data_IF_655994196180
#
_entry.id   IF_655994196180
#
_cell.length_a   1.000
_cell.length_b   1.000
_cell.length_c   1.000
_cell.angle_alpha   90.00
_cell.angle_beta   90.00
_cell.angle_gamma   90.00
#
_symmetry.space_group_name_H-M   'P 1'
#
loop_
_entity.id
_entity.type
_entity.pdbx_description
1 polymer ?
#
# COMPACT_ATOMS: atom_id res chain seq x y z
N UNK A 1 0.00 8.37 28.12
CA UNK A 1 -0.67 6.65 26.91
C UNK A 1 -1.12 6.44 28.80
N UNK A 2 -0.68 6.25 29.69
CA UNK A 2 -1.26 4.72 30.56
C UNK A 2 -2.50 5.66 31.33
N UNK A 3 -2.58 7.24 31.98
CA UNK A 3 -3.61 7.58 31.91
C UNK A 3 -4.94 7.30 30.71
N UNK A 4 -4.84 8.22 29.92
CA UNK A 4 -5.77 7.70 28.80
C UNK A 4 -6.33 6.32 28.43
N UNK A 5 -5.02 5.05 28.62
CA UNK A 5 -5.62 3.78 28.24
C UNK A 5 -6.82 3.85 29.76
N UNK A 6 -6.41 3.91 31.02
CA UNK A 6 -7.23 4.14 32.04
C UNK A 6 -8.74 4.81 31.96
N UNK A 7 -9.02 5.70 31.43
CA UNK A 7 -9.84 7.33 31.72
C UNK A 7 -10.68 6.33 30.09
N UNK A 8 -10.34 6.11 29.35
CA UNK A 8 -11.10 5.73 27.75
C UNK A 8 -11.23 4.59 28.14
N UNK A 9 -11.10 3.60 28.88
CA UNK A 9 -11.16 2.05 29.37
C UNK A 9 -10.71 1.18 27.81
N UNK A 10 -9.68 1.86 27.06
CA UNK A 10 -9.22 1.47 25.91
C UNK A 10 -8.57 -0.51 25.77
N UNK A 11 -9.67 -1.04 24.85
CA UNK A 11 -9.32 -2.14 24.65
C UNK A 11 -8.88 -2.70 23.23
N UNK A 12 -7.72 -3.51 23.20
CA UNK A 12 -7.42 -3.62 21.50
C UNK A 12 -8.27 -4.81 21.48
N UNK A 13 -9.51 -4.76 20.04
CA UNK A 13 -9.98 -5.45 19.58
C UNK A 13 -8.95 -6.14 18.09
N UNK A 14 -9.13 -7.61 17.59
CA UNK A 14 -8.24 -7.46 16.59
C UNK A 14 -9.32 -7.44 15.43
N UNK A 15 -10.57 -7.04 15.50
CA UNK A 15 -11.41 -6.27 14.35
C UNK A 15 -11.12 -4.76 14.48
N UNK A 16 -10.56 -4.40 15.20
CA UNK A 16 -10.73 -2.79 14.93
C UNK A 16 -10.38 -2.58 13.72
N UNK A 17 -10.55 -1.21 13.23
CA UNK A 17 -10.33 -1.09 12.21
C UNK A 17 -8.72 0.51 11.91
N UNK A 18 -8.69 0.06 13.97
CA UNK A 18 -7.32 1.10 13.96
C UNK A 18 -6.22 0.78 14.38
N UNK A 19 -5.86 -0.50 13.82
CA UNK A 19 -4.62 -0.89 13.65
C UNK A 19 -4.27 -1.67 12.40
N UNK A 20 -3.22 -2.24 11.69
CA UNK A 20 -2.65 -2.48 10.77
C UNK A 20 -1.60 -3.23 10.92
N UNK A 21 -0.94 -3.88 9.55
CA UNK A 21 0.44 -4.80 9.39
C UNK A 21 1.03 -4.09 8.64
N UNK A 22 2.21 -3.22 8.69
CA UNK A 22 3.42 -3.00 7.68
C UNK A 22 4.32 -4.00 7.30
N UNK A 23 4.63 -4.79 6.07
CA UNK A 23 4.74 -6.07 5.98
C UNK A 23 6.35 -5.26 5.36
N UNK A 24 7.69 -5.44 5.55
CA UNK A 24 8.75 -5.61 4.41
C UNK A 24 8.90 -6.71 3.79
N UNK A 25 8.54 -6.56 2.41
CA UNK A 25 9.05 -7.57 1.56
C UNK A 25 10.18 -7.47 0.72
N UNK A 26 11.01 -8.64 0.51
CA UNK A 26 11.82 -8.52 -0.46
C UNK A 26 11.32 -9.78 -1.38
N UNK A 27 11.85 -9.16 -2.78
CA UNK A 27 11.19 -10.14 -3.86
C UNK A 27 12.35 -9.57 -5.20
N UNK A 28 11.68 -10.53 -5.66
CA UNK A 28 12.55 -10.11 -7.61
C UNK A 28 11.52 -9.91 -8.38
N UNK A 29 11.84 -8.38 -9.20
CA UNK A 29 11.22 -8.02 -10.26
C UNK A 29 11.63 -8.35 -11.50
N UNK A 30 10.92 -9.34 -12.19
CA UNK A 30 11.86 -9.41 -13.61
C UNK A 30 13.35 -10.12 -13.16
N UNK A 31 13.55 -11.24 -11.84
CA UNK A 31 14.65 -11.69 -12.17
C UNK A 31 15.86 -10.63 -11.05
N UNK A 32 15.39 -9.46 -10.78
CA UNK A 32 16.19 -7.89 -9.77
C UNK A 32 15.25 -7.99 -8.44
N UNK A 33 16.55 -8.08 -7.94
CA UNK A 33 16.10 -7.77 -6.51
C UNK A 33 15.34 -6.29 -5.77
N UNK A 34 14.22 -6.45 -5.13
CA UNK A 34 13.59 -5.54 -4.58
C UNK A 34 13.32 -5.64 -3.25
N UNK A 35 12.78 -4.34 -3.06
CA UNK A 35 11.50 -4.26 -2.09
C UNK A 35 10.93 -3.40 -1.87
N UNK A 36 9.91 -3.76 -1.08
CA UNK A 36 8.20 -2.97 -1.21
C UNK A 36 7.87 -2.96 0.70
N UNK A 37 6.52 -2.14 0.48
CA UNK A 37 5.80 -2.34 1.86
C UNK A 37 4.70 -3.41 1.29
N UNK A 38 3.62 -3.97 2.22
CA UNK A 38 2.55 -4.28 2.35
C UNK A 38 1.72 -3.66 3.36
N UNK A 39 0.50 -3.08 3.28
CA UNK A 39 -0.04 -2.62 4.15
C UNK A 39 -1.05 -4.11 4.70
N UNK A 40 -1.39 -4.76 5.39
CA UNK A 40 -2.84 -5.22 5.68
C UNK A 40 -3.66 -4.76 6.99
N UNK A 41 -4.66 -5.20 6.42
CA UNK A 41 -5.59 -4.94 7.92
C UNK A 41 -6.72 -6.25 7.66
N UNK A 42 -7.50 -6.50 9.27
CA UNK A 42 -8.22 -7.65 9.29
C UNK A 42 -9.97 -7.04 8.81
N UNK A 43 -10.64 -7.97 7.57
CA UNK A 43 -11.39 -7.82 7.19
C UNK A 43 -12.33 -9.12 7.70
N UNK A 44 -13.84 -8.98 8.21
CA UNK A 44 -14.71 -9.71 9.12
C UNK A 44 -15.12 -10.73 7.63
N UNK A 45 -15.51 -12.23 7.81
CA UNK A 45 -15.52 -12.86 6.44
C UNK A 45 -16.57 -13.89 7.39
N UNK A 46 -18.30 -13.68 7.40
CA UNK A 46 -19.11 -14.15 7.66
C UNK A 46 -19.27 -14.09 9.15
N UNK A 47 -19.73 -14.85 9.58
CA UNK A 47 -20.13 -14.19 11.44
C UNK A 47 -18.84 -14.28 12.12
N UNK A 48 -18.25 -15.35 12.16
CA UNK A 48 -16.92 -15.19 13.03
C UNK A 48 -15.34 -15.79 12.64
N UNK A 49 -15.66 -15.88 11.62
CA UNK A 49 -14.04 -15.47 10.84
C UNK A 49 -13.63 -14.24 10.71
N UNK A 50 -12.03 -13.88 10.29
CA UNK A 50 -11.54 -12.66 10.14
C UNK A 50 -10.06 -13.45 9.23
N UNK A 51 -9.83 -12.32 8.31
CA UNK A 51 -8.79 -12.48 7.46
C UNK A 51 -7.76 -10.95 7.62
N UNK A 52 -6.60 -11.53 6.68
CA UNK A 52 -5.65 -10.33 6.79
C UNK A 52 -6.15 -10.20 5.30
N UNK A 53 -6.04 -8.67 4.93
CA UNK A 53 -6.40 -8.00 3.70
C UNK A 53 -5.31 -7.46 3.31
N UNK A 54 -4.64 -7.21 2.07
CA UNK A 54 -3.91 -5.97 1.50
C UNK A 54 -4.63 -5.56 1.03
N UNK A 55 -4.45 -3.86 1.93
CA UNK A 55 -5.04 -2.74 2.12
C UNK A 55 -4.12 -1.39 0.43
N UNK A 56 -2.77 -1.74 0.72
CA UNK A 56 -2.04 -1.10 0.22
C UNK A 56 -0.88 -1.94 -0.14
N UNK A 57 0.04 -1.66 -1.44
CA UNK A 57 1.32 -2.03 -1.73
C UNK A 57 1.69 -0.76 -1.64
N UNK A 58 3.18 -0.24 -1.39
CA UNK A 58 3.49 0.43 -0.93
C UNK A 58 5.16 0.83 -1.88
N UNK A 59 5.69 1.40 -2.67
CA UNK A 59 7.30 1.42 -2.86
C UNK A 59 7.76 1.99 -4.51
N UNK A 60 8.92 2.48 -5.14
CA UNK A 60 8.90 2.89 -6.08
C UNK A 60 8.46 2.32 -7.34
N UNK A 61 8.57 0.64 -6.94
CA UNK A 61 8.08 -0.32 -8.05
C UNK A 61 6.77 -0.06 -8.39
N UNK A 62 5.70 0.44 -7.68
CA UNK A 62 4.43 -0.05 -7.84
C UNK A 62 3.87 1.61 -8.58
N UNK A 63 5.31 2.78 -8.91
CA UNK A 63 4.67 4.15 -9.00
C UNK A 63 5.01 3.68 -10.65
N UNK A 64 3.47 4.23 -11.42
CA UNK A 64 3.82 4.21 -12.90
C UNK A 64 3.98 5.79 -13.45
N UNK A 65 4.57 6.53 -12.70
CA UNK A 65 4.74 7.55 -13.59
C UNK A 65 5.93 7.97 -14.79
N UNK A 66 5.60 8.67 -15.75
CA UNK A 66 6.28 8.49 -16.75
C UNK A 66 7.69 9.24 -16.66
N UNK A 67 8.68 8.03 -16.88
CA UNK A 67 10.06 8.26 -17.03
C UNK A 67 10.72 9.36 -17.60
N UNK A 68 9.79 10.09 -19.07
CA UNK A 68 10.12 11.06 -20.30
C UNK A 68 8.97 11.97 -20.43
N UNK A 69 9.25 13.21 -20.16
CA UNK A 69 8.11 13.95 -20.96
C UNK A 69 8.64 14.09 -22.23
N UNK A 70 7.69 13.10 -23.21
CA UNK A 70 7.78 13.08 -24.27
C UNK A 70 6.64 14.11 -24.78
N UNK A 71 6.68 15.33 -25.46
CA UNK A 71 5.26 16.08 -25.70
C UNK A 71 4.95 15.31 -27.02
N UNK A 72 5.99 14.92 -27.87
CA UNK A 72 5.89 14.80 -28.84
C UNK A 72 4.64 13.88 -29.37
N UNK A 73 4.33 12.85 -28.66
CA UNK A 73 3.82 12.11 -28.44
C UNK A 73 2.61 11.89 -27.80
N UNK A 74 1.15 12.03 -28.92
CA UNK A 74 -0.08 12.50 -28.46
C UNK A 74 -1.14 11.94 -29.33
N UNK A 75 -2.32 11.73 -28.96
CA UNK A 75 -3.54 10.94 -29.40
C UNK A 75 -4.48 12.63 -29.79
N UNK A 76 -4.13 12.77 -31.23
CA UNK A 76 -5.03 13.82 -31.75
C UNK A 76 -6.49 13.93 -31.65
N UNK A 77 -7.05 15.15 -31.25
CA UNK A 77 -8.42 14.50 -31.74
C UNK A 77 -8.80 13.75 -33.01
N UNK A 78 -8.50 14.22 -34.26
CA UNK A 78 -8.62 13.74 -35.13
C UNK A 78 -8.79 12.02 -35.58
N UNK A 79 -7.64 11.60 -34.43
CA UNK A 79 -7.13 10.47 -34.66
C UNK A 79 -8.21 9.58 -34.87
N UNK A 80 -9.35 9.67 -34.56
CA UNK A 80 -10.67 9.03 -34.75
C UNK A 80 -11.14 8.59 -36.08
N UNK A 81 -10.36 9.32 -37.09
CA UNK A 81 -10.80 9.17 -38.38
C UNK A 81 -9.61 7.92 -39.28
N UNK A 82 -8.41 7.77 -37.97
CA UNK A 82 -7.34 6.68 -38.07
C UNK A 82 -8.00 5.11 -37.53
N UNK A 83 -9.04 5.41 -37.08
CA UNK A 83 -9.39 4.29 -36.02
C UNK A 83 -8.06 4.54 -34.76
N UNK A 84 -7.51 5.03 -34.35
CA UNK A 84 -6.90 5.33 -33.33
C UNK A 84 -5.33 4.45 -33.73
N UNK A 85 -5.25 4.16 -34.80
CA UNK A 85 -4.01 3.23 -35.32
C UNK A 85 -2.88 3.42 -34.74
N UNK A 86 -2.75 4.46 -34.00
CA UNK A 86 -1.84 5.18 -33.15
C UNK A 86 -1.31 4.29 -32.14
N UNK A 87 -2.11 3.88 -31.72
CA UNK A 87 -2.58 3.17 -30.13
C UNK A 87 -2.07 2.38 -30.14
N UNK A 88 -1.51 1.49 -31.54
CA UNK A 88 -0.23 0.37 -31.77
C UNK A 88 1.36 0.55 -31.22
N UNK A 89 1.37 2.06 -31.61
CA UNK A 89 2.75 2.34 -31.59
C UNK A 89 3.04 2.94 -29.96
N UNK A 90 1.76 3.10 -29.87
CA UNK A 90 2.17 3.77 -27.62
C UNK A 90 2.27 2.77 -27.20
N UNK A 91 1.75 1.85 -28.02
CA UNK A 91 1.98 0.33 -26.53
C UNK A 91 3.06 -0.43 -27.12
N UNK A 92 3.76 -0.11 -28.06
CA UNK A 92 4.51 -0.74 -27.84
C UNK A 92 6.20 0.04 -28.34
N UNK A 93 5.96 1.22 -28.72
CA UNK A 93 7.23 1.74 -28.87
C UNK A 93 7.54 3.02 -27.72
N UNK A 94 6.38 3.52 -27.10
CA UNK A 94 6.04 4.04 -25.62
C UNK A 94 5.75 3.76 -24.60
N UNK A 95 5.68 2.49 -24.48
CA UNK A 95 5.54 1.48 -23.32
C UNK A 95 5.79 2.27 -22.20
N UNK A 96 7.24 3.07 -21.70
CA UNK A 96 7.49 3.91 -20.49
C UNK A 96 6.47 4.74 -20.27
N UNK A 97 6.00 5.88 -21.81
CA UNK A 97 5.22 6.93 -21.27
C UNK A 97 3.57 6.99 -21.13
N UNK A 98 2.98 5.67 -21.46
CA UNK A 98 1.70 5.05 -21.20
C UNK A 98 0.77 6.04 -20.60
N UNK A 99 1.66 6.38 -19.42
CA UNK A 99 0.62 6.93 -18.41
C UNK A 99 0.77 8.12 -18.67
N UNK A 100 1.09 8.87 -19.84
CA UNK A 100 1.30 10.57 -20.25
C UNK A 100 -0.55 10.77 -20.83
N UNK A 101 -0.90 9.01 -21.93
CA UNK A 101 -2.17 9.49 -21.95
C UNK A 101 -3.61 9.31 -21.31
N UNK A 102 -3.23 9.16 -19.82
CA UNK A 102 -4.16 9.19 -18.65
C UNK A 102 -4.40 10.44 -18.48
N UNK A 103 -5.54 10.55 -18.43
CA UNK A 103 -6.23 12.28 -18.10
C UNK A 103 -5.07 12.80 -16.71
N UNK A 104 -5.36 14.18 -16.79
CA UNK A 104 -4.21 14.70 -16.06
C UNK A 104 -4.38 15.08 -14.90
N UNK A 105 -5.67 14.38 -14.25
CA UNK A 105 -6.17 14.00 -12.58
C UNK A 105 -5.92 12.25 -12.47
N UNK A 106 -5.77 11.71 -13.03
CA UNK A 106 -5.35 9.76 -13.33
C UNK A 106 -4.68 9.59 -11.99
N UNK A 107 -4.86 8.95 -11.15
CA UNK A 107 -3.95 8.51 -10.22
C UNK A 107 -3.93 6.88 -10.34
N UNK A 108 -2.58 6.11 -10.13
CA UNK A 108 -2.20 4.96 -10.23
C UNK A 108 -2.63 4.66 -9.11
N UNK A 109 -3.60 3.48 -8.86
CA UNK A 109 -3.40 2.73 -7.68
C UNK A 109 -2.48 1.96 -7.56
N UNK A 110 -1.51 1.98 -6.98
CA UNK A 110 0.26 1.44 -6.77
C UNK A 110 -0.84 -0.55 -6.13
N UNK A 111 -1.84 -0.39 -5.72
CA UNK A 111 -2.24 -2.00 -5.25
C UNK A 111 -2.57 -2.58 -6.20
N UNK A 112 -3.27 -2.41 -7.25
CA UNK A 112 -3.63 -2.59 -9.08
C UNK A 112 -2.18 -2.90 -9.63
N UNK A 113 -1.09 -2.28 -9.19
CA UNK A 113 0.12 -2.34 -9.82
C UNK A 113 0.87 -3.60 -9.13
N UNK A 114 0.64 -3.43 -8.39
CA UNK A 114 1.12 -4.82 -7.62
C UNK A 114 0.41 -6.34 -8.01
N UNK A 115 -1.09 -6.19 -7.97
CA UNK A 115 -1.95 -7.17 -7.73
C UNK A 115 -1.46 -8.08 -9.20
N UNK A 116 -1.26 -6.59 -10.21
CA UNK A 116 -0.83 -7.40 -11.89
C UNK A 116 0.12 -8.17 -12.38
N UNK A 117 1.18 -7.37 -11.66
CA UNK A 117 2.25 -7.94 -11.38
C UNK A 117 2.72 -9.55 -10.57
N UNK A 118 2.55 -9.71 -9.36
CA UNK A 118 2.29 -10.90 -9.20
C UNK A 118 1.04 -11.91 -10.01
N UNK A 119 0.02 -11.25 -10.65
CA UNK A 119 -0.65 -12.23 -11.23
C UNK A 119 0.19 -12.67 -12.51
N UNK A 120 0.95 -11.50 -13.14
CA UNK A 120 2.01 -12.00 -14.58
C UNK A 120 2.98 -12.78 -14.06
N UNK A 121 3.01 -12.73 -12.86
CA UNK A 121 4.32 -13.55 -12.73
C UNK A 121 5.45 -12.63 -12.63
N UNK A 122 5.65 -11.39 -12.84
CA UNK A 122 6.47 -10.57 -13.27
C UNK A 122 7.44 -9.83 -12.00
N UNK A 123 6.27 -10.13 -10.77
CA UNK A 123 7.02 -9.80 -9.60
C UNK A 123 6.24 -11.10 -8.53
N UNK A 124 7.50 -11.36 -7.71
CA UNK A 124 7.41 -12.94 -6.71
C UNK A 124 8.26 -12.22 -5.23
N UNK A 125 7.30 -12.86 -4.31
CA UNK A 125 8.16 -12.32 -3.18
C UNK A 125 8.72 -13.75 -2.82
N UNK A 126 10.28 -13.26 -2.32
CA UNK A 126 11.12 -14.35 -2.07
C UNK A 126 10.84 -14.75 -0.56
N UNK A 127 10.81 -13.46 0.15
CA UNK A 127 10.84 -13.50 1.69
C UNK A 127 10.02 -12.25 2.25
N UNK A 128 9.45 -12.39 3.58
CA UNK A 128 9.42 -11.45 4.43
C UNK A 128 10.74 -10.95 5.28
N UNK A 129 10.67 -9.94 5.17
CA UNK A 129 12.12 -9.40 6.05
C UNK A 129 11.33 -8.88 7.30
N UNK A 130 10.26 -8.24 7.74
CA UNK A 130 9.84 -7.47 8.79
C UNK A 130 8.63 -7.37 8.77
N UNK A 131 7.82 -7.49 10.20
CA UNK A 131 6.50 -7.14 10.16
C UNK A 131 6.28 -6.45 11.28
N UNK A 132 5.94 -5.33 11.30
CA UNK A 132 5.47 -4.27 12.25
C UNK A 132 3.85 -4.01 12.05
N UNK A 133 3.50 -4.14 13.71
CA UNK A 133 1.80 -3.95 13.85
C UNK A 133 1.93 -2.62 14.21
N UNK A 134 0.99 -1.75 13.94
CA UNK A 134 0.45 -0.63 14.40
C UNK A 134 -0.86 -0.58 14.55
N UNK A 135 -0.85 0.03 15.78
CA UNK A 135 -2.19 0.45 16.74
C UNK A 135 -2.53 2.34 17.25
N UNK A 136 -3.90 2.88 16.81
CA UNK A 136 -3.58 3.64 16.32
C UNK A 136 -5.37 4.05 17.61
N UNK A 137 -5.30 2.52 18.58
CA UNK A 137 -6.85 3.04 19.39
C UNK A 137 -6.65 3.95 20.80
N UNK A 138 -5.45 4.27 21.64
CA UNK A 138 -5.46 4.77 22.68
C UNK A 138 -5.26 6.65 22.02
N UNK A 139 -6.20 7.14 22.65
CA UNK A 139 -6.33 8.76 22.00
C UNK A 139 -5.29 9.75 22.53
N UNK A 140 -4.85 9.97 21.64
CA UNK A 140 -3.58 11.22 21.21
C UNK A 140 -2.45 10.06 21.60
N UNK A 141 -2.12 8.80 21.16
CA UNK A 141 -1.07 7.98 20.68
C UNK A 141 -1.10 7.43 19.86
N UNK A 142 0.21 6.87 19.34
CA UNK A 142 0.22 5.58 18.72
C UNK A 142 1.36 4.65 19.09
N UNK A 143 1.20 3.28 18.83
CA UNK A 143 2.33 2.56 18.98
C UNK A 143 2.52 1.97 18.15
N UNK A 144 4.03 1.34 18.04
CA UNK A 144 3.87 -0.10 17.21
C UNK A 144 4.29 -1.44 18.26
N UNK A 145 4.23 -2.45 17.27
CA UNK A 145 5.19 -3.89 17.80
C UNK A 145 5.83 -4.46 17.01
N UNK A 146 7.17 -4.39 17.22
CA UNK A 146 7.68 -5.80 16.27
C UNK A 146 8.13 -7.22 16.57
N UNK A 147 8.35 -8.54 15.75
CA UNK A 147 9.52 -9.46 16.59
C UNK A 147 10.85 -8.79 16.37
N UNK A 148 11.31 -8.87 17.65
CA UNK A 148 12.73 -9.32 17.63
C UNK A 148 13.19 -10.22 17.54
N UNK A 149 14.31 -10.81 16.82
CA UNK A 149 14.95 -12.09 16.95
C UNK A 149 16.76 -11.65 17.19
N UNK A 150 16.66 -12.36 18.77
CA UNK A 150 17.83 -11.58 19.51
C UNK A 150 18.35 -12.64 21.12
N UNK A 151 19.17 -13.06 20.61
CA UNK A 151 19.92 -14.23 22.21
C UNK A 151 19.34 -13.03 23.63
N UNK A 152 18.69 -13.76 24.06
CA UNK A 152 18.59 -13.52 25.55
C UNK A 152 16.64 -12.92 26.02
N UNK A 153 16.17 -12.64 27.05
CA UNK A 153 14.97 -12.25 27.36
C UNK A 153 13.88 -11.43 27.03
N UNK A 154 14.92 -10.33 26.20
CA UNK A 154 14.39 -9.81 25.08
C UNK A 154 13.70 -9.94 23.50
N UNK A 155 13.90 -11.21 23.63
CA UNK A 155 13.04 -12.02 21.65
C UNK A 155 11.88 -11.68 21.65
N UNK A 156 11.04 -12.04 20.19
CA UNK A 156 9.68 -11.79 20.72
C UNK A 156 9.17 -10.51 20.11
N UNK A 157 7.60 -10.81 20.20
CA UNK A 157 6.98 -9.30 20.05
C UNK A 157 7.27 -7.96 21.13
N UNK A 158 7.87 -7.37 20.49
CA UNK A 158 7.48 -6.06 21.87
C UNK A 158 7.38 -4.73 20.89
N UNK A 159 7.02 -3.68 21.89
CA UNK A 159 7.28 -2.51 22.22
C UNK A 159 8.14 -1.89 20.84
N UNK A 160 8.08 -1.52 19.83
CA UNK A 160 9.22 -1.40 19.10
C UNK A 160 9.24 0.38 18.97
N UNK A 161 7.98 0.85 19.12
CA UNK A 161 7.96 2.46 19.26
C UNK A 161 6.50 2.57 19.59
N UNK A 162 6.62 4.08 20.31
CA UNK A 162 5.59 5.20 21.44
C UNK A 162 5.92 6.66 20.51
N UNK A 163 4.67 7.43 20.24
CA UNK A 163 4.71 8.26 19.71
C UNK A 163 3.32 9.11 20.18
N UNK A 164 3.62 10.33 20.16
CA UNK A 164 1.88 11.21 20.53
C UNK A 164 1.58 10.70 18.81
N UNK A 165 0.58 11.53 18.91
CA UNK A 165 -0.36 11.19 17.62
C UNK A 165 -1.77 11.54 17.81
N UNK A 166 -2.20 12.68 16.83
CA UNK A 166 -3.63 13.55 17.09
C UNK A 166 -4.69 12.67 16.39
N UNK A 167 -5.83 12.57 17.26
CA UNK A 167 -6.75 12.44 16.48
C UNK A 167 -7.18 12.38 14.92
N UNK A 168 -6.56 12.99 14.38
CA UNK A 168 -6.57 13.94 13.44
C UNK A 168 -5.54 13.70 12.22
N UNK A 169 -4.59 13.16 12.69
CA UNK A 169 -3.04 12.70 12.44
C UNK A 169 -3.64 11.16 11.83
N UNK A 170 -3.69 10.60 12.91
CA UNK A 170 -4.32 9.29 12.90
C UNK A 170 -5.65 9.01 11.78
N UNK A 171 -6.27 9.53 11.32
CA UNK A 171 -7.57 9.69 10.02
C UNK A 171 -6.69 10.34 9.37
N UNK A 172 -6.02 11.10 8.83
CA UNK A 172 -4.94 11.18 7.97
C UNK A 172 -4.11 9.96 7.29
N UNK A 173 -3.76 9.13 8.44
CA UNK A 173 -2.74 8.18 8.26
C UNK A 173 -3.38 6.96 7.76
N UNK A 174 -4.80 6.71 8.65
CA UNK A 174 -5.29 5.96 7.91
C UNK A 174 -6.22 5.65 6.57
N UNK A 175 -6.64 7.31 6.36
CA UNK A 175 -7.19 7.32 4.87
C UNK A 175 -5.77 7.47 3.76
N UNK A 176 -4.78 7.04 4.18
CA UNK A 176 -3.81 7.35 3.33
C UNK A 176 -3.40 5.43 3.00
N UNK A 177 -4.28 4.70 4.29
CA UNK A 177 -3.37 3.04 4.16
C UNK A 177 -5.28 2.76 3.23
N UNK A 178 -5.88 2.72 3.70
CA UNK A 178 -7.60 2.41 3.40
C UNK A 178 -7.98 2.95 2.29
N UNK A 179 -7.49 2.41 0.79
CA UNK A 179 -7.79 2.60 -0.46
C UNK A 179 -9.46 2.85 -0.49
N UNK A 180 -9.53 4.15 -0.93
CA UNK A 180 -10.93 4.60 -0.58
C UNK A 180 -11.66 3.77 -1.60
N UNK A 181 -12.87 3.14 -1.85
CA UNK A 181 -13.36 2.61 -2.86
C UNK A 181 -13.99 3.55 -4.06
N UNK A 182 -13.07 3.91 -4.98
CA UNK A 182 -13.47 5.17 -6.32
C UNK A 182 -15.16 4.83 -6.02
N UNK A 183 -15.58 6.30 -6.07
CA UNK A 183 -17.46 6.08 -5.96
C UNK A 183 -17.98 5.57 -7.43
N UNK A 184 -18.67 4.64 -7.41
CA UNK A 184 -19.41 4.32 -9.05
C UNK A 184 -19.66 5.81 -9.11
N UNK A 185 -19.52 5.98 -10.49
CA UNK A 185 -19.89 7.00 -11.90
C UNK A 185 -20.81 6.51 -11.76
#
# INVERSE_FOLDING_TARGET
MMQQVIIHKVQLHYADSLWFAKVKCKGSYKGKDTSFFLYLTIEQRGEDMYKWVIQKADGKLFELTPKIKNERIMLMPDDHETRFTSLHRITTDYQKCVTNFANKYYQVDPTTVFFTMVQTGLLKIDFIDNVKLTFLQIPEYAFSIEYFDREGNNSGWLIDNLWKMSNDEKKQFLNNIYTRPKSKI
#
